data_IF_059886877065
#
_entry.id   IF_059886877065
#
_cell.length_a   1.000
_cell.length_b   1.000
_cell.length_c   1.000
_cell.angle_alpha   90.00
_cell.angle_beta   90.00
_cell.angle_gamma   90.00
#
_symmetry.space_group_name_H-M   'P 1'
#
loop_
_entity.id
_entity.type
_entity.pdbx_description
1 polymer ?
#
# COMPACT_ATOMS: atom_id res chain seq x y z
N UNK A 1 -13.38 -33.97 25.62
CA UNK A 1 -14.02 -34.03 24.75
C UNK A 1 -15.00 -33.28 24.14
N UNK A 2 -15.73 -33.13 25.03
CA UNK A 2 -16.83 -31.91 24.81
C UNK A 2 -16.68 -30.04 24.90
N UNK A 3 -15.27 -30.40 25.22
CA UNK A 3 -13.98 -28.90 25.83
C UNK A 3 -13.84 -28.75 24.33
N UNK A 4 -13.24 -29.38 23.34
CA UNK A 4 -12.96 -29.29 21.80
C UNK A 4 -13.76 -29.54 21.35
N UNK A 5 -15.08 -29.91 21.35
CA UNK A 5 -16.13 -29.35 20.64
C UNK A 5 -16.51 -28.44 20.90
N UNK A 6 -16.60 -27.89 22.37
CA UNK A 6 -17.41 -26.48 22.31
C UNK A 6 -16.18 -25.45 22.18
N UNK A 7 -15.10 -25.23 22.04
CA UNK A 7 -14.24 -24.44 21.42
C UNK A 7 -13.89 -24.22 20.69
N UNK A 8 -14.26 -25.28 19.17
CA UNK A 8 -14.20 -25.02 17.72
C UNK A 8 -15.34 -24.32 17.50
N UNK A 9 -16.33 -24.73 18.10
CA UNK A 9 -17.80 -24.33 18.40
C UNK A 9 -17.90 -22.65 18.08
N UNK A 10 -17.00 -21.89 19.58
CA UNK A 10 -16.96 -20.90 19.79
C UNK A 10 -15.57 -20.07 18.91
N UNK A 11 -14.91 -21.18 18.59
CA UNK A 11 -14.07 -20.08 17.80
C UNK A 11 -14.89 -19.81 15.72
N UNK A 12 -15.87 -21.14 15.66
CA UNK A 12 -16.19 -20.93 14.25
C UNK A 12 -17.34 -19.56 14.63
N UNK A 13 -18.30 -19.69 15.80
CA UNK A 13 -19.18 -18.16 16.08
C UNK A 13 -18.18 -17.42 16.21
N UNK A 14 -17.07 -16.98 16.25
CA UNK A 14 -16.14 -15.68 16.57
C UNK A 14 -15.80 -15.22 15.24
N UNK A 15 -15.26 -16.27 14.62
CA UNK A 15 -14.90 -15.70 13.36
C UNK A 15 -15.98 -15.34 12.30
N UNK A 16 -17.07 -15.61 12.56
CA UNK A 16 -18.32 -15.30 11.48
C UNK A 16 -18.67 -14.16 12.18
N UNK A 17 -18.79 -13.77 13.57
CA UNK A 17 -18.36 -12.56 14.13
C UNK A 17 -17.96 -11.24 13.93
N UNK A 18 -16.76 -11.71 13.77
CA UNK A 18 -15.68 -10.72 13.34
C UNK A 18 -15.75 -10.42 12.34
N UNK A 19 -15.37 -8.99 12.16
CA UNK A 19 -14.93 -8.60 10.40
C UNK A 19 -13.65 -8.35 10.32
N UNK A 20 -13.33 -8.79 8.66
CA UNK A 20 -12.16 -9.12 8.84
C UNK A 20 -10.89 -7.79 8.84
N UNK A 21 -9.61 -8.11 8.86
CA UNK A 21 -9.15 -6.69 9.27
C UNK A 21 -9.20 -5.55 8.30
N UNK A 22 -9.54 -4.63 8.82
CA UNK A 22 -9.26 -3.21 7.53
C UNK A 22 -7.82 -3.38 6.57
N UNK A 23 -8.02 -2.94 5.20
CA UNK A 23 -6.61 -3.00 4.44
C UNK A 23 -6.61 -1.67 3.72
N UNK A 24 -6.04 -1.02 3.61
CA UNK A 24 -5.45 0.30 3.25
C UNK A 24 -4.72 0.58 2.25
N UNK A 25 -5.15 1.00 0.80
CA UNK A 25 -4.54 0.89 -0.05
C UNK A 25 -3.38 2.33 0.13
N UNK A 26 -2.32 2.43 -0.40
CA UNK A 26 -1.02 3.21 -0.88
C UNK A 26 -1.45 3.87 -2.07
N UNK A 27 -1.12 5.19 -1.98
CA UNK A 27 -1.89 5.80 -3.48
C UNK A 27 -0.36 7.21 -3.60
N UNK A 28 0.09 6.88 -4.90
CA UNK A 28 0.92 7.85 -5.23
C UNK A 28 0.28 8.89 -6.00
N UNK A 29 0.68 10.29 -5.91
CA UNK A 29 -0.02 11.36 -6.38
C UNK A 29 1.14 12.24 -7.81
N UNK A 30 0.24 12.16 -9.11
CA UNK A 30 1.47 12.57 -9.95
C UNK A 30 1.65 14.46 -9.40
N UNK A 31 3.36 15.12 -10.11
CA UNK A 31 3.15 16.42 -9.53
C UNK A 31 4.43 16.68 -10.98
N UNK A 32 4.79 18.04 -11.15
CA UNK A 32 5.63 18.17 -12.41
C UNK A 32 6.54 18.24 -11.49
N UNK A 33 7.42 17.89 -10.60
CA UNK A 33 8.96 17.59 -10.65
C UNK A 33 9.14 16.83 -10.48
N UNK A 34 8.78 15.02 -9.50
CA UNK A 34 9.00 14.12 -9.51
C UNK A 34 9.08 13.22 -10.88
N UNK A 35 10.29 12.92 -11.12
CA UNK A 35 10.56 12.20 -12.25
C UNK A 35 10.11 10.92 -12.54
N UNK A 36 9.83 10.26 -13.74
CA UNK A 36 9.53 8.87 -14.04
C UNK A 36 10.53 8.12 -13.32
N UNK A 37 11.68 8.10 -13.49
CA UNK A 37 12.74 6.99 -12.71
C UNK A 37 12.70 7.15 -12.04
N UNK A 38 12.29 8.09 -10.61
CA UNK A 38 11.80 7.96 -9.70
C UNK A 38 10.83 7.42 -9.19
N UNK A 39 9.66 7.42 -9.56
CA UNK A 39 8.87 6.80 -9.50
C UNK A 39 8.85 5.80 -9.43
N UNK A 40 9.45 4.84 -10.41
CA UNK A 40 9.42 3.91 -10.98
C UNK A 40 10.16 2.83 -9.92
N UNK A 41 12.33 3.71 -9.58
CA UNK A 41 12.45 3.18 -8.32
C UNK A 41 11.74 2.98 -7.22
N UNK A 42 10.60 4.21 -6.87
CA UNK A 42 9.59 3.83 -5.54
C UNK A 42 9.46 2.80 -5.25
N UNK A 43 8.11 2.45 -6.61
CA UNK A 43 7.37 1.17 -7.15
C UNK A 43 8.45 0.21 -6.53
N UNK A 44 9.48 0.00 -7.35
CA UNK A 44 10.56 -1.35 -7.33
C UNK A 44 10.95 -1.45 -5.35
N UNK A 45 11.19 -0.27 -5.17
CA UNK A 45 12.25 -0.74 -3.93
C UNK A 45 11.06 -0.60 -3.00
N UNK A 46 10.07 0.06 -2.63
CA UNK A 46 9.21 0.20 -1.25
C UNK A 46 7.85 -1.07 -1.70
N UNK A 47 7.64 -0.92 -2.89
CA UNK A 47 6.31 -1.79 -2.92
C UNK A 47 6.77 -3.72 -3.60
N UNK A 48 8.17 -3.14 -4.12
CA UNK A 48 8.18 -4.56 -4.47
C UNK A 48 7.88 -5.11 -5.63
N UNK A 49 7.91 -4.14 -6.51
CA UNK A 49 7.11 -4.12 -7.90
C UNK A 49 8.43 -4.65 -9.30
N UNK A 50 7.99 -5.25 -10.38
CA UNK A 50 8.67 -5.62 -10.71
C UNK A 50 8.88 -4.37 -11.93
N UNK A 51 9.85 -4.61 -12.74
CA UNK A 51 10.44 -2.93 -13.39
C UNK A 51 9.05 -3.22 -14.16
N UNK A 52 8.34 -3.87 -15.12
CA UNK A 52 7.37 -4.34 -15.79
C UNK A 52 5.57 -3.48 -15.15
N UNK A 53 5.60 -3.76 -14.01
CA UNK A 53 4.42 -3.60 -13.15
C UNK A 53 4.81 -1.93 -12.94
N UNK A 54 5.83 -1.88 -11.89
CA UNK A 54 6.26 -0.22 -11.76
C UNK A 54 6.01 0.66 -12.96
N UNK A 55 6.48 0.08 -14.32
CA UNK A 55 6.39 1.05 -15.43
C UNK A 55 5.29 1.79 -15.60
N UNK A 56 4.12 0.38 -15.66
CA UNK A 56 2.57 0.26 -15.38
C UNK A 56 1.98 1.69 -14.64
N UNK A 57 2.54 1.07 -13.46
CA UNK A 57 1.48 2.02 -11.99
C UNK A 57 2.48 2.82 -12.42
N UNK A 58 3.19 3.29 -12.69
CA UNK A 58 4.21 4.68 -13.06
C UNK A 58 2.98 5.43 -13.99
N UNK A 59 2.97 5.31 -15.11
CA UNK A 59 2.65 5.67 -16.60
C UNK A 59 1.09 5.94 -15.66
N UNK A 60 0.35 5.18 -15.59
CA UNK A 60 -1.01 5.47 -14.56
C UNK A 60 -1.09 6.98 -13.83
N UNK A 61 0.03 6.63 -13.01
CA UNK A 61 -0.13 8.00 -12.25
C UNK A 61 0.10 9.13 -13.10
N UNK A 62 0.87 8.80 -13.90
CA UNK A 62 1.11 10.30 -14.94
C UNK A 62 0.46 10.67 -15.25
N UNK A 63 -0.75 9.52 -15.72
CA UNK A 63 -1.83 9.72 -17.18
C UNK A 63 -3.12 10.14 -16.13
N UNK A 64 -3.29 9.66 -14.70
CA UNK A 64 -4.51 9.85 -14.42
C UNK A 64 -4.30 10.82 -13.46
N UNK A 65 -3.05 10.97 -12.49
CA UNK A 65 -3.35 11.97 -11.51
C UNK A 65 -3.20 11.28 -10.17
N UNK A 66 -3.05 10.12 -10.50
CA UNK A 66 -3.37 9.32 -8.50
C UNK A 66 -3.07 8.12 -9.30
N UNK A 67 -2.65 6.85 -8.74
CA UNK A 67 -2.46 5.37 -8.57
C UNK A 67 -2.81 4.81 -7.39
N UNK A 68 -2.76 3.27 -7.33
CA UNK A 68 -2.80 2.97 -6.07
C UNK A 68 -1.14 1.49 -6.54
N UNK A 69 -0.32 1.50 -5.27
CA UNK A 69 0.71 1.13 -5.16
C UNK A 69 0.66 -0.41 -4.58
N UNK A 70 -0.45 -0.66 -3.77
CA UNK A 70 -0.71 -2.23 -3.00
C UNK A 70 -1.91 -1.53 -1.72
N UNK A 71 -1.94 -2.70 -1.32
CA UNK A 71 -3.32 -2.49 -0.58
C UNK A 71 -2.51 -3.36 1.06
N UNK A 72 -2.68 -2.96 2.21
CA UNK A 72 -1.71 -3.64 3.42
C UNK A 72 -2.63 -3.05 4.38
N UNK A 73 -2.03 -3.46 5.62
CA UNK A 73 -3.11 -2.95 6.98
C UNK A 73 -2.35 -1.75 7.65
N UNK A 74 -2.80 -1.27 8.25
CA UNK A 74 -3.08 0.26 8.64
C UNK A 74 -1.13 0.77 8.58
N UNK A 75 -0.67 -0.40 9.47
CA UNK A 75 0.61 0.06 10.30
C UNK A 75 1.94 -0.22 9.23
N UNK A 76 1.59 -1.39 8.10
CA UNK A 76 2.12 -1.59 7.03
C UNK A 76 1.93 -0.23 5.97
N UNK A 77 0.81 -0.04 5.57
CA UNK A 77 0.52 1.40 5.01
C UNK A 77 1.25 2.43 4.69
N UNK A 78 1.05 2.60 6.43
CA UNK A 78 1.90 3.65 6.99
C UNK A 78 3.11 3.65 6.91
N UNK A 79 3.88 2.90 7.30
CA UNK A 79 5.47 2.60 6.99
C UNK A 79 5.80 2.96 5.74
N UNK A 80 4.76 2.45 4.68
CA UNK A 80 5.16 2.52 3.23
C UNK A 80 5.16 3.80 2.67
N UNK A 81 4.22 4.86 3.43
CA UNK A 81 4.15 6.40 3.14
C UNK A 81 5.23 7.12 3.80
N UNK A 82 5.73 7.06 4.71
CA UNK A 82 6.72 7.36 5.47
C UNK A 82 8.09 7.16 4.81
N UNK A 83 8.27 5.89 4.25
CA UNK A 83 9.21 5.50 3.44
C UNK A 83 9.74 6.32 1.91
N UNK A 84 8.18 6.58 1.50
CA UNK A 84 8.16 6.87 -0.14
C UNK A 84 8.24 8.50 -0.08
N UNK A 85 8.43 9.43 1.49
CA UNK A 85 8.21 10.91 1.94
C UNK A 85 9.72 10.67 2.43
N UNK A 86 10.37 9.69 2.82
CA UNK A 86 11.89 9.82 3.41
C UNK A 86 12.83 9.85 1.85
N UNK A 87 12.70 8.81 1.63
CA UNK A 87 13.37 8.80 -0.06
C UNK A 87 12.80 10.11 -0.82
N UNK A 88 11.89 10.47 -0.68
CA UNK A 88 11.93 12.21 -1.72
C UNK A 88 12.38 12.99 -1.74
N UNK A 89 12.33 12.89 -0.19
CA UNK A 89 13.33 14.05 0.66
C UNK A 89 14.68 13.88 0.35
N UNK A 90 15.27 13.07 0.69
CA UNK A 90 16.31 12.37 0.35
C UNK A 90 17.60 13.01 -1.20
N UNK A 91 16.30 12.32 -2.04
CA UNK A 91 16.37 12.33 -3.43
C UNK A 91 15.81 14.12 -3.60
N UNK A 92 15.01 14.87 -3.22
CA UNK A 92 14.59 16.16 -3.62
C UNK A 92 13.92 16.13 -4.36
N UNK A 93 12.56 15.37 -4.36
CA UNK A 93 11.61 15.36 -4.59
C UNK A 93 10.42 15.17 -3.91
N UNK A 94 9.04 16.33 -4.49
CA UNK A 94 8.07 16.74 -3.95
C UNK A 94 6.87 14.98 -3.76
N UNK A 95 7.61 14.18 -4.28
CA UNK A 95 6.15 13.07 -4.39
C UNK A 95 5.49 12.91 -3.15
N UNK A 96 4.49 12.88 -3.31
CA UNK A 96 3.96 12.58 -1.99
C UNK A 96 2.93 11.09 -2.24
N UNK A 97 2.95 10.33 -1.13
CA UNK A 97 2.38 8.86 -1.30
C UNK A 97 1.05 9.53 0.08
N UNK A 98 -0.16 8.77 0.40
CA UNK A 98 -1.20 8.87 0.56
C UNK A 98 -1.51 7.59 1.07
N UNK A 99 -2.57 7.14 2.11
CA UNK A 99 -3.34 5.98 1.87
C UNK A 99 -5.03 6.33 2.87
N UNK A 100 -5.47 5.44 2.08
CA UNK A 100 -6.62 5.29 2.68
C UNK A 100 -7.24 3.95 2.84
N UNK A 101 -8.40 4.07 3.10
CA UNK A 101 -9.13 2.29 3.79
C UNK A 101 -9.59 1.93 2.60
N UNK A 102 -9.87 1.18 2.41
CA UNK A 102 -10.62 0.06 1.35
C UNK A 102 -12.07 0.23 1.27
#
# INVERSE_FOLDING_TARGET
MSDIEYDEEVKTKSRKKLKPPQSYKVLLHNDNYTTMEFVVFVLETVFSKSLSEATRIMLHVHNNGIGVCGSYSYEVAETKVETVHGLAEQYEFPLLATMEEN
#
